data_IF_474078589010
#
_entry.id   IF_474078589010
#
_cell.length_a   1.000
_cell.length_b   1.000
_cell.length_c   1.000
_cell.angle_alpha   90.00
_cell.angle_beta   90.00
_cell.angle_gamma   90.00
#
_symmetry.space_group_name_H-M   'P 1'
#
loop_
_entity.id
_entity.type
_entity.pdbx_description
1 polymer ?
#
# COMPACT_ATOMS: atom_id res chain seq x y z
N UNK A 1 -6.27 -10.43 -6.50
CA UNK A 1 -5.96 -10.75 -5.20
C UNK A 1 -5.15 -9.14 -4.52
N UNK A 2 -4.81 -9.62 -3.00
CA UNK A 2 -4.42 -8.38 -2.10
C UNK A 2 -2.99 -8.37 -2.44
N UNK A 3 -2.26 -8.96 -2.67
CA UNK A 3 -0.50 -9.18 -3.17
C UNK A 3 -0.20 -7.88 -3.82
N UNK A 4 -0.84 -7.39 -4.67
CA UNK A 4 -0.34 -5.78 -5.65
C UNK A 4 -0.63 -4.86 -4.45
N UNK A 5 -1.83 -4.72 -4.21
CA UNK A 5 -2.03 -4.24 -3.22
C UNK A 5 -1.17 -3.92 -2.05
N UNK A 6 -0.93 -5.01 -1.24
CA UNK A 6 0.46 -4.99 -0.44
C UNK A 6 1.73 -4.33 -0.62
N UNK A 7 1.78 -4.78 -1.93
CA UNK A 7 3.05 -4.57 -2.49
C UNK A 7 3.06 -3.14 -2.26
N UNK A 8 2.16 -2.46 -3.46
CA UNK A 8 1.77 -1.26 -3.53
C UNK A 8 2.29 -0.16 -2.18
N UNK A 9 1.45 -0.55 -0.90
CA UNK A 9 1.66 0.25 0.30
C UNK A 9 3.03 -0.24 1.17
N UNK A 10 3.76 -1.35 0.72
CA UNK A 10 4.71 -1.57 1.59
C UNK A 10 5.75 -0.40 0.91
N UNK A 11 5.84 -0.25 -0.85
CA UNK A 11 6.94 0.28 -1.62
C UNK A 11 6.55 1.69 -1.41
N UNK A 12 5.38 1.90 -0.98
CA UNK A 12 4.80 3.59 -0.39
C UNK A 12 5.40 4.17 0.47
N UNK A 13 4.89 3.13 1.61
CA UNK A 13 5.53 3.50 3.33
C UNK A 13 7.28 3.19 3.08
N UNK A 14 7.82 2.76 2.57
CA UNK A 14 9.22 2.38 2.28
C UNK A 14 10.05 3.47 1.59
N UNK A 15 8.90 4.67 0.83
CA UNK A 15 9.27 5.75 0.12
C UNK A 15 9.10 6.95 0.97
N UNK A 16 8.64 6.91 2.51
CA UNK A 16 8.52 7.91 3.15
C UNK A 16 6.75 8.38 2.51
N UNK A 17 5.95 7.67 1.78
CA UNK A 17 4.79 8.32 1.64
C UNK A 17 5.37 9.59 0.15
N UNK A 18 6.17 9.51 -0.19
CA UNK A 18 6.40 9.93 -1.73
C UNK A 18 5.84 9.58 -2.80
N UNK A 19 4.84 9.80 -3.53
CA UNK A 19 4.29 8.91 -4.55
C UNK A 19 5.26 8.79 -5.97
N UNK A 20 5.90 10.05 -5.90
CA UNK A 20 6.62 9.73 -7.44
C UNK A 20 7.81 8.60 -7.00
N UNK A 21 8.46 8.97 -5.95
CA UNK A 21 9.30 7.74 -5.70
C UNK A 21 8.84 6.60 -5.73
N UNK A 22 7.67 6.37 -5.52
CA UNK A 22 6.90 5.04 -5.10
C UNK A 22 6.61 4.41 -6.89
N UNK A 23 6.16 5.52 -7.30
CA UNK A 23 5.72 5.33 -8.53
C UNK A 23 6.81 4.67 -9.68
N UNK A 24 8.05 5.14 -8.96
CA UNK A 24 9.54 4.36 -9.97
C UNK A 24 9.88 3.36 -9.22
N UNK A 25 10.14 3.07 -8.40
CA UNK A 25 9.81 1.92 -7.79
C UNK A 25 9.25 0.89 -8.03
N UNK A 26 8.22 1.18 -8.52
CA UNK A 26 7.01 0.29 -8.62
C UNK A 26 7.36 0.29 -10.65
N UNK A 27 7.77 0.86 -10.90
CA UNK A 27 8.09 1.03 -12.47
C UNK A 27 6.80 1.36 -13.06
N UNK A 28 5.77 2.14 -12.23
CA UNK A 28 4.35 2.89 -13.08
C UNK A 28 4.74 4.23 -13.29
N UNK A 29 3.35 4.56 -13.96
CA UNK A 29 3.46 6.26 -14.18
C UNK A 29 3.05 6.95 -12.75
N UNK A 30 2.79 7.79 -11.90
CA UNK A 30 2.29 8.51 -11.20
C UNK A 30 0.95 8.61 -11.00
N UNK A 31 0.60 8.56 -11.88
CA UNK A 31 -1.43 8.58 -12.51
C UNK A 31 -1.40 6.98 -11.86
N UNK A 32 -0.80 6.13 -12.16
CA UNK A 32 -1.49 5.15 -12.06
C UNK A 32 -1.00 4.17 -10.84
N UNK A 33 -0.06 4.85 -10.35
CA UNK A 33 -0.10 4.69 -8.42
C UNK A 33 -1.02 5.22 -7.93
N UNK A 34 -1.14 7.14 -8.11
CA UNK A 34 -2.96 7.30 -7.66
C UNK A 34 -3.97 6.54 -7.72
N UNK A 35 -4.05 6.14 -8.58
CA UNK A 35 -5.15 4.93 -9.01
C UNK A 35 -5.38 3.93 -8.07
N UNK A 36 -4.00 3.16 -7.93
CA UNK A 36 -3.93 2.09 -6.93
C UNK A 36 -4.29 2.79 -5.56
N UNK A 37 -3.66 3.35 -4.58
CA UNK A 37 -3.96 4.42 -3.74
C UNK A 37 -5.49 4.46 -3.49
N UNK A 38 -6.22 5.28 -4.07
CA UNK A 38 -7.32 5.54 -4.53
C UNK A 38 -8.22 4.04 -4.28
N UNK A 39 -8.33 3.15 -5.14
CA UNK A 39 -8.32 1.80 -4.60
C UNK A 39 -8.48 1.09 -3.39
N UNK A 40 -7.15 1.19 -2.81
CA UNK A 40 -7.09 0.85 -1.99
C UNK A 40 -7.44 1.63 -0.79
N UNK A 41 -8.08 2.82 -0.76
CA UNK A 41 -9.04 3.56 0.27
C UNK A 41 -10.58 3.06 0.27
N UNK A 42 -10.59 3.37 -1.28
CA UNK A 42 -12.28 2.16 -1.40
C UNK A 42 -12.45 1.43 -0.59
N UNK A 43 -11.26 0.44 -0.76
CA UNK A 43 -11.16 -1.16 -0.16
C UNK A 43 -11.27 -1.18 0.98
N UNK A 44 -10.68 -0.75 2.05
CA UNK A 44 -10.29 -0.49 3.01
C UNK A 44 -10.91 1.15 4.26
N UNK A 45 -11.34 2.11 3.95
CA UNK A 45 -12.11 2.67 3.84
C UNK A 45 -11.10 3.68 4.74
N UNK A 46 -9.68 3.28 4.60
CA UNK A 46 -8.46 4.24 5.16
C UNK A 46 -7.85 4.79 3.99
N UNK A 47 -7.58 5.73 3.98
CA UNK A 47 -6.42 6.82 2.94
C UNK A 47 -5.03 6.70 3.66
N UNK A 48 -4.52 5.87 2.67
CA UNK A 48 -2.77 5.95 2.47
C UNK A 48 -2.26 6.91 2.38
N UNK A 49 -3.31 8.47 1.52
CA UNK A 49 -2.51 9.74 2.23
C UNK A 49 -2.55 10.16 3.14
N UNK A 50 -3.51 10.16 3.69
CA UNK A 50 -3.91 10.55 5.40
C UNK A 50 -3.14 10.38 6.77
N UNK A 51 -2.24 11.57 7.22
CA UNK A 51 -1.47 10.65 8.68
C UNK A 51 -2.20 9.76 8.89
N UNK A 52 -3.41 10.19 9.69
CA UNK A 52 -4.10 9.95 10.63
C UNK A 52 -4.87 8.48 10.07
N UNK A 53 -5.18 8.20 9.06
CA UNK A 53 -5.31 6.20 8.80
C UNK A 53 -4.11 5.42 8.09
N UNK A 54 -2.54 6.22 8.16
CA UNK A 54 -1.55 5.66 7.45
C UNK A 54 -1.03 4.16 8.60
N UNK A 55 -0.96 4.33 9.84
CA UNK A 55 -0.77 4.17 11.33
C UNK A 55 -1.29 2.69 10.70
N UNK A 56 -3.00 2.80 10.47
CA UNK A 56 -3.06 1.51 10.75
C UNK A 56 -3.21 0.46 9.43
N UNK A 57 -3.05 1.23 8.36
CA UNK A 57 -2.58 0.76 6.83
C UNK A 57 -1.03 -0.14 7.09
N UNK A 58 -0.28 0.04 7.93
CA UNK A 58 1.22 0.06 7.82
C UNK A 58 1.51 -1.04 8.75
N UNK A 59 0.52 -1.13 9.45
CA UNK A 59 0.12 -2.59 10.74
C UNK A 59 -0.04 -3.19 10.25
N UNK A 60 -0.97 -3.17 8.89
CA UNK A 60 -1.88 -4.02 8.18
C UNK A 60 -0.83 -4.95 7.30
N UNK A 61 0.03 -3.73 6.87
CA UNK A 61 1.03 -4.74 5.99
C UNK A 61 2.53 -5.48 6.62
N UNK A 62 2.55 -4.94 8.02
CA UNK A 62 3.50 -5.40 8.44
C UNK A 62 2.98 -7.20 9.26
N UNK A 63 1.87 -6.99 9.69
CA UNK A 63 0.86 -8.17 10.01
C UNK A 63 0.75 -9.02 8.91
N UNK A 64 0.28 -8.88 7.54
CA UNK A 64 0.42 -9.68 6.28
C UNK A 64 1.85 -10.66 6.16
N UNK A 65 3.02 -9.29 6.28
CA UNK A 65 4.10 -10.15 5.91
C UNK A 65 4.23 -11.43 7.05
N UNK A 66 4.17 -11.17 8.32
CA UNK A 66 4.35 -11.98 9.24
C UNK A 66 3.44 -12.80 9.62
N UNK A 67 2.56 -12.92 9.09
CA UNK A 67 1.47 -14.23 8.36
C UNK A 67 1.45 -15.18 7.25
N UNK A 68 2.51 -14.51 6.38
CA UNK A 68 2.80 -14.75 5.17
C UNK A 68 1.68 -14.61 4.20
N UNK A 69 0.66 -14.13 4.65
CA UNK A 69 -0.49 -13.55 4.00
C UNK A 69 -0.21 -13.11 2.73
N UNK A 70 -0.74 -12.77 1.68
CA UNK A 70 -1.62 -13.73 0.82
C UNK A 70 -1.24 -14.96 0.78
N UNK A 71 0.03 -15.25 0.46
CA UNK A 71 0.37 -16.71 0.42
C UNK A 71 0.17 -17.67 0.51
N UNK A 72 0.19 -17.70 2.58
CA UNK A 72 -1.01 -18.68 3.03
C UNK A 72 -1.85 -17.69 3.86
N UNK A 73 -3.06 -18.54 3.26
CA UNK A 73 -4.62 -17.91 3.90
C UNK A 73 -4.44 -18.28 5.61
N UNK A 74 -5.33 -17.14 5.94
CA UNK A 74 -5.26 -16.78 7.66
C UNK A 74 -6.24 -18.03 8.08
#
# INVERSE_FOLDING_TARGET
GAEPLLRTLAVYFDAGCVAAETARRLALSVRALTYRLERIHQLTGSDPADPMHRYSLQTAVIGARLLDWPAKEL
#
